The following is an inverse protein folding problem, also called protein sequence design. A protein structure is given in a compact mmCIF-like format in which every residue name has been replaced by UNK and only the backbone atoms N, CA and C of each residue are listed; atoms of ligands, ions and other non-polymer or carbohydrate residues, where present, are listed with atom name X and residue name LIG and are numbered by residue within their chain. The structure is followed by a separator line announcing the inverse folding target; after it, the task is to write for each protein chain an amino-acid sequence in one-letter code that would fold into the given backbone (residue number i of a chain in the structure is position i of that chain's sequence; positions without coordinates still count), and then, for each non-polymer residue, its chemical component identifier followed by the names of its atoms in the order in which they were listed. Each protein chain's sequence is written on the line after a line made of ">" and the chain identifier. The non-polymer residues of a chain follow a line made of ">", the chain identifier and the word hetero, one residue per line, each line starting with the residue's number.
data_IF_903447391076
#
_entry.id   IF_903447391076
#
_cell.length_a   1.000
_cell.length_b   1.000
_cell.length_c   1.000
_cell.angle_alpha   90.00
_cell.angle_beta   90.00
_cell.angle_gamma   90.00
#
_symmetry.space_group_name_H-M   'P 1'
#
loop_
_entity.id
_entity.type
_entity.pdbx_description
1 polymer ?
#
# COMPACT_ATOMS: atom_id res chain seq x y z
N UNK A 1 -22.26 -27.69 5.20
CA UNK A 1 -20.84 -27.40 4.38
C UNK A 1 -20.56 -25.81 4.93
N UNK A 2 -19.10 -25.76 5.57
CA UNK A 2 -18.85 -24.84 5.84
C UNK A 2 -17.94 -24.43 4.43
N UNK A 3 -18.41 -23.08 4.57
CA UNK A 3 -17.59 -21.90 3.37
C UNK A 3 -16.37 -22.40 2.98
N UNK A 4 -16.02 -22.00 2.13
CA UNK A 4 -13.87 -22.32 1.73
C UNK A 4 -13.59 -21.18 2.66
N UNK A 5 -12.85 -20.88 3.60
CA UNK A 5 -12.33 -20.02 4.67
C UNK A 5 -11.48 -18.88 3.34
N UNK A 6 -12.21 -17.77 2.89
CA UNK A 6 -11.96 -17.13 2.36
C UNK A 6 -9.96 -16.88 2.44
N UNK A 7 -9.14 -16.85 1.11
CA UNK A 7 -7.91 -17.27 1.01
C UNK A 7 -7.43 -15.95 1.82
N UNK A 8 -6.58 -15.90 2.96
CA UNK A 8 -5.62 -15.09 3.64
C UNK A 8 -4.49 -14.58 2.57
N UNK A 9 -4.42 -13.12 2.22
CA UNK A 9 -3.23 -12.97 1.35
C UNK A 9 -2.61 -11.44 2.22
N UNK A 10 -1.13 -12.03 1.95
CA UNK A 10 -0.24 -11.08 2.55
C UNK A 10 0.58 -10.57 1.47
N UNK A 11 0.53 -9.03 1.51
CA UNK A 11 1.46 -8.06 0.60
C UNK A 11 2.55 -7.49 1.41
N UNK A 12 3.77 -8.01 1.56
CA UNK A 12 4.64 -7.19 2.32
C UNK A 12 5.59 -5.99 1.16
N UNK A 13 5.15 -5.15 1.57
CA UNK A 13 5.81 -3.47 1.50
C UNK A 13 4.93 -2.53 -0.10
N UNK A 14 4.40 -2.12 0.85
CA UNK A 14 3.66 -0.81 0.65
C UNK A 14 4.42 0.21 -0.85
N UNK A 15 5.08 -0.45 -1.67
CA UNK A 15 5.60 0.48 -2.62
C UNK A 15 4.58 0.58 -3.96
N UNK A 16 4.99 0.90 -5.04
CA UNK A 16 4.16 0.95 -6.51
C UNK A 16 3.59 -0.09 -6.83
N UNK A 17 4.56 -1.68 -6.52
CA UNK A 17 4.21 -3.11 -7.23
C UNK A 17 3.15 -3.48 -5.62
N UNK A 18 3.40 -3.11 -4.57
CA UNK A 18 2.29 -3.52 -3.42
C UNK A 18 0.89 -2.83 -3.72
N UNK A 19 0.68 -1.74 -3.56
CA UNK A 19 -0.33 -1.20 -4.07
C UNK A 19 -1.28 -1.75 -5.22
N UNK A 20 -0.53 -1.63 -6.50
CA UNK A 20 -1.30 -2.56 -7.47
C UNK A 20 -1.66 -3.96 -7.20
N UNK A 21 -0.96 -4.74 -6.61
CA UNK A 21 -0.81 -5.94 -6.41
C UNK A 21 -2.43 -5.78 -5.20
N UNK A 22 -2.29 -4.79 -4.08
CA UNK A 22 -3.74 -4.74 -3.25
C UNK A 22 -4.64 -4.23 -4.03
N UNK A 23 -4.30 -3.05 -4.68
CA UNK A 23 -5.64 -2.84 -5.63
C UNK A 23 -6.38 -3.65 -6.55
N UNK A 24 -5.74 -4.64 -7.16
CA UNK A 24 -5.89 -6.18 -7.80
C UNK A 24 -6.49 -7.20 -7.29
N UNK A 25 -5.93 -7.37 -6.15
CA UNK A 25 -7.01 -8.35 -4.98
C UNK A 25 -8.43 -7.80 -4.85
N UNK A 26 -8.29 -6.48 -4.24
CA UNK A 26 -9.41 -5.38 -3.55
C UNK A 26 -10.50 -5.32 -4.84
N UNK A 27 -9.98 -5.10 -5.90
CA UNK A 27 -11.03 -5.10 -7.45
C UNK A 27 -11.90 -6.59 -7.51
N UNK A 28 -11.01 -7.13 -7.16
CA UNK A 28 -11.49 -8.69 -6.99
C UNK A 28 -12.46 -9.28 -5.92
N UNK A 29 -12.70 -8.40 -5.20
CA UNK A 29 -13.78 -8.50 -4.10
C UNK A 29 -12.77 -8.99 -2.42
N UNK A 30 -11.64 -9.16 -2.74
CA UNK A 30 -10.69 -9.79 -1.57
C UNK A 30 -10.31 -8.81 -0.47
N UNK A 31 -9.89 -8.96 0.66
CA UNK A 31 -9.32 -8.10 1.87
C UNK A 31 -8.05 -8.33 1.72
N UNK A 32 -6.82 -7.93 1.22
CA UNK A 32 -5.49 -8.02 1.53
C UNK A 32 -5.05 -7.50 2.82
N UNK A 33 -4.03 -8.50 3.35
CA UNK A 33 -3.29 -7.40 4.52
C UNK A 33 -1.63 -7.01 3.57
N UNK A 34 -1.87 -5.77 3.72
CA UNK A 34 -0.63 -5.03 3.30
C UNK A 34 0.28 -4.48 4.74
N UNK A 35 1.73 -5.12 4.67
CA UNK A 35 2.39 -5.12 5.54
C UNK A 35 3.75 -4.54 5.00
N UNK A 36 3.86 -3.34 5.78
CA UNK A 36 5.44 -2.27 5.22
C UNK A 36 5.94 -1.71 6.26
N UNK A 37 7.25 -1.58 6.36
CA UNK A 37 8.12 -1.31 7.43
C UNK A 37 8.03 0.63 7.16
N UNK A 38 7.36 1.18 6.19
CA UNK A 38 7.58 2.73 5.74
C UNK A 38 6.86 3.12 6.96
N UNK A 39 6.63 4.49 7.17
CA UNK A 39 5.16 5.42 8.05
C UNK A 39 4.24 5.26 7.38
N UNK A 40 4.18 5.59 5.99
CA UNK A 40 3.27 5.79 5.16
C UNK A 40 3.78 4.93 3.56
N UNK A 41 2.33 4.25 2.69
CA UNK A 41 2.79 4.16 1.51
C UNK A 41 3.00 4.90 0.28
N UNK A 42 4.19 4.34 -0.87
CA UNK A 42 4.83 4.87 -1.26
C UNK A 42 6.03 4.07 -1.90
N UNK A 43 6.17 3.27 -1.03
CA UNK A 43 8.09 2.43 -0.81
C UNK A 43 9.21 3.72 -1.55
N UNK A 44 10.02 3.27 -2.11
CA UNK A 44 11.32 4.06 -2.25
C UNK A 44 11.25 5.35 -3.43
N UNK A 45 10.76 4.52 -4.57
CA UNK A 45 10.29 6.10 -5.98
C UNK A 45 9.52 7.02 -5.26
N UNK A 46 8.38 6.70 -4.45
CA UNK A 46 7.19 7.45 -4.41
C UNK A 46 7.19 7.89 -2.94
N UNK A 47 8.13 7.59 -2.42
CA UNK A 47 8.24 7.73 -0.64
C UNK A 47 7.85 9.40 -0.19
N UNK A 48 6.83 9.22 0.47
CA UNK A 48 6.06 10.06 0.91
C UNK A 48 7.12 10.71 1.90
N UNK A 49 6.92 12.21 1.89
CA UNK A 49 7.94 13.04 2.71
C UNK A 49 7.44 12.88 4.19
N UNK A 50 7.95 13.24 5.25
CA UNK A 50 7.47 13.21 6.55
C UNK A 50 6.51 14.46 6.25
N UNK A 51 5.46 14.96 8.04
CA UNK A 51 4.49 15.77 7.62
C UNK A 51 5.29 16.77 7.91
N UNK A 52 5.16 18.20 7.72
CA UNK A 52 5.72 19.44 7.43
C UNK A 52 6.92 19.68 6.65
N UNK A 53 7.18 18.73 5.43
CA UNK A 53 8.22 18.98 4.90
C UNK A 53 7.59 19.50 3.45
N UNK A 54 8.54 20.66 2.95
CA UNK A 54 7.49 21.51 2.31
C UNK A 54 7.88 21.69 0.64
N UNK A 55 8.68 20.62 0.19
CA UNK A 55 8.62 20.18 -1.32
C UNK A 55 7.26 19.82 -2.10
N UNK A 56 6.92 20.43 -3.00
CA UNK A 56 5.90 19.96 -3.94
C UNK A 56 5.66 18.52 -4.66
N UNK A 57 5.21 17.56 -4.56
CA UNK A 57 4.92 16.38 -5.56
C UNK A 57 5.86 16.55 -7.17
N UNK A 58 5.74 17.93 -7.59
CA UNK A 58 6.06 18.02 -9.15
C UNK A 58 8.23 18.45 -8.45
N UNK A 59 8.26 18.86 -7.35
CA UNK A 59 9.78 19.05 -6.88
C UNK A 59 10.51 17.77 -6.78
N UNK A 60 9.72 17.10 -6.03
CA UNK A 60 10.04 15.48 -5.16
C UNK A 60 9.91 14.79 -6.30
N UNK A 61 9.03 14.51 -7.16
CA UNK A 61 8.80 13.28 -8.08
C UNK A 61 8.88 13.77 -9.78
N UNK A 62 9.51 14.96 -10.00
CA UNK A 62 9.26 15.59 -11.66
C UNK A 62 8.32 14.98 -12.25
N UNK A 63 8.52 14.47 -13.33
CA UNK A 63 7.65 14.17 -14.29
C UNK A 63 6.92 12.98 -13.88
N UNK A 64 7.15 12.70 -12.88
CA UNK A 64 6.55 11.51 -11.81
C UNK A 64 5.43 11.68 -11.06
N UNK A 65 5.34 13.12 -10.92
CA UNK A 65 4.15 13.46 -9.39
C UNK A 65 3.13 12.86 -9.80
N UNK A 66 2.18 13.20 -11.36
CA UNK A 66 0.86 12.38 -11.05
C UNK A 66 1.06 11.26 -10.97
N UNK A 67 1.89 10.26 -11.58
CA UNK A 67 1.61 8.45 -10.92
C UNK A 67 1.78 8.48 -9.84
N UNK A 68 2.86 9.12 -8.62
CA UNK A 68 3.39 9.10 -6.89
C UNK A 68 1.28 9.39 -6.81
N UNK A 69 0.84 10.79 -7.22
CA UNK A 69 -0.31 11.25 -6.17
C UNK A 69 -1.36 9.80 -6.62
N UNK A 70 -1.39 9.68 -8.30
CA UNK A 70 -1.91 8.96 -8.35
C UNK A 70 -2.04 7.25 -7.40
N UNK A 71 -0.93 6.70 -7.46
CA UNK A 71 -0.94 5.89 -6.26
C UNK A 71 -1.16 6.03 -4.59
N UNK A 72 -0.27 7.03 -4.04
CA UNK A 72 -0.94 7.74 -3.15
C UNK A 72 -2.21 7.24 -2.35
N UNK A 73 -3.19 8.24 -3.63
CA UNK A 73 -4.42 8.24 -3.58
C UNK A 73 -5.41 7.16 -3.57
N UNK A 74 -5.12 6.31 -4.70
CA UNK A 74 -5.38 5.08 -4.55
C UNK A 74 -5.28 4.12 -3.25
N UNK A 75 -4.19 4.12 -3.03
CA UNK A 75 -3.79 3.36 -1.27
C UNK A 75 -4.45 3.78 -0.43
N UNK A 76 -4.78 5.32 0.13
CA UNK A 76 -5.14 5.87 0.57
C UNK A 76 -6.88 5.63 0.99
N UNK A 77 -7.53 5.63 -0.23
CA UNK A 77 -8.71 5.33 -0.66
C UNK A 77 -9.49 3.76 0.31
N UNK A 78 -7.85 2.95 -0.62
CA UNK A 78 -8.55 1.39 -0.23
C UNK A 78 -8.30 1.34 1.46
N UNK A 79 -7.42 2.00 2.01
CA UNK A 79 -7.14 1.81 3.57
C UNK A 79 -8.50 2.55 4.64
N UNK A 80 -8.74 3.97 3.70
CA UNK A 80 -9.97 4.79 4.69
C UNK A 80 -11.03 4.17 4.46
N UNK A 81 -11.49 3.08 2.72
CA UNK A 81 -12.75 2.27 2.85
C UNK A 81 -12.77 1.32 3.95
N UNK A 82 -11.62 0.45 3.96
CA UNK A 82 -11.54 -0.69 4.89
C UNK A 82 -11.24 -1.72 4.07
N UNK A 83 -11.03 -1.29 2.59
CA UNK A 83 -10.81 -2.59 1.64
C UNK A 83 -9.92 -3.49 2.00
N UNK A 84 -8.80 -2.76 2.67
CA UNK A 84 -7.45 -3.40 3.52
C UNK A 84 -7.32 -3.23 4.50
N UNK A 85 -6.39 -4.74 5.07
CA UNK A 85 -5.68 -3.80 6.14
C UNK A 85 -4.36 -3.78 5.78
N UNK A 86 -3.90 -2.25 6.55
CA UNK A 86 -2.53 -1.65 6.26
C UNK A 86 -1.80 -1.79 7.60
N UNK A 87 -0.51 -2.60 7.81
CA UNK A 87 0.00 -2.49 8.97
C UNK A 87 1.50 -1.81 8.68
N UNK A 88 1.45 -0.55 8.83
CA UNK A 88 2.45 0.21 8.68
C UNK A 88 3.70 -0.13 9.75
N UNK A 89 4.99 0.74 9.60
CA UNK A 89 6.24 0.50 10.58
C UNK A 89 6.07 -0.84 10.90
N UNK A 90 5.77 -1.92 9.96
CA UNK A 90 5.84 -3.30 10.64
C UNK A 90 6.64 -4.15 9.49
N UNK A 91 7.71 -4.96 10.23
CA UNK A 91 8.52 -5.72 9.51
C UNK A 91 7.99 -7.81 9.17
N UNK A 92 8.04 -8.17 8.32
CA UNK A 92 7.92 -9.43 8.36
C UNK A 92 9.30 -10.17 8.59
N UNK A 93 9.68 -10.86 9.29
CA UNK A 93 10.89 -11.53 10.33
C UNK A 93 10.66 -13.31 9.76
N UNK A 94 9.67 -14.01 9.43
CA UNK A 94 9.48 -14.77 8.92
C UNK A 94 8.56 -15.52 8.29
N UNK A 95 8.35 -16.32 7.41
CA UNK A 95 7.09 -17.02 6.88
C UNK A 95 7.24 -18.35 7.04
N UNK A 96 6.43 -19.34 8.18
CA UNK A 96 6.58 -20.56 8.47
C UNK A 96 5.50 -20.96 7.92
N UNK A 97 5.11 -22.74 7.64
CA UNK A 97 4.39 -23.55 7.53
C UNK A 97 3.32 -24.02 8.62
#
# INVERSE_FOLDING_TARGET
>A
MSEPSSPRIVIVGAGPAGIRAAATLVDAGLHPVVIDEGHRAGGQIYRRPPAGFVRTPEQLYGSEADKARALHLLFDRMADEGRLTYCARSSVIAVHE
#
